data_IF_193916740646
#
_entry.id   IF_193916740646
#
_cell.length_a   1.000
_cell.length_b   1.000
_cell.length_c   1.000
_cell.angle_alpha   90.00
_cell.angle_beta   90.00
_cell.angle_gamma   90.00
#
_symmetry.space_group_name_H-M   'P 1'
#
loop_
_entity.id
_entity.type
_entity.pdbx_description
1 polymer ?
#
# COMPACT_ATOMS: atom_id res chain seq x y z
N UNK A 1 -33.10 7.66 11.03
CA UNK A 1 -32.73 6.03 10.46
C UNK A 1 -31.86 6.29 9.39
N UNK A 2 -30.63 6.04 9.29
CA UNK A 2 -29.64 5.96 8.45
C UNK A 2 -30.56 5.19 7.03
N UNK A 3 -30.36 6.31 5.77
CA UNK A 3 -30.59 5.55 4.24
C UNK A 3 -29.75 4.61 4.06
N UNK A 4 -29.92 2.98 4.21
CA UNK A 4 -29.51 1.83 3.63
C UNK A 4 -30.02 1.96 2.28
N UNK A 5 -28.35 2.43 1.58
CA UNK A 5 -28.43 2.52 0.08
C UNK A 5 -27.98 0.52 -0.58
N UNK A 6 -28.48 0.38 -1.29
CA UNK A 6 -28.53 -1.04 -1.97
C UNK A 6 -27.93 -0.77 -3.39
N UNK A 7 -26.90 -1.32 -3.45
CA UNK A 7 -26.22 -1.81 -5.27
C UNK A 7 -25.69 -3.46 -5.44
N UNK A 8 -25.76 -3.07 -6.35
CA UNK A 8 -25.24 -4.68 -7.00
C UNK A 8 -23.48 -4.31 -7.31
N UNK A 9 -23.07 -5.52 -6.80
CA UNK A 9 -21.34 -5.53 -7.26
C UNK A 9 -21.23 -5.62 -8.36
N UNK A 10 -20.06 -5.41 -8.96
CA UNK A 10 -20.35 -5.42 -10.51
C UNK A 10 -19.31 -6.64 -11.04
N UNK A 11 -18.34 -7.14 -10.07
CA UNK A 11 -17.49 -8.20 -10.39
C UNK A 11 -18.46 -9.71 -9.93
N UNK A 12 -19.35 -9.31 -8.45
CA UNK A 12 -19.91 -10.80 -8.30
C UNK A 12 -21.20 -10.79 -8.75
N UNK A 13 -21.97 -9.79 -8.79
CA UNK A 13 -23.34 -9.73 -9.12
C UNK A 13 -24.01 -9.72 -7.79
N UNK A 14 -23.21 -9.66 -6.61
CA UNK A 14 -24.35 -9.61 -5.46
C UNK A 14 -24.79 -8.22 -4.76
N UNK A 15 -25.88 -8.29 -4.38
CA UNK A 15 -26.65 -7.00 -3.92
C UNK A 15 -25.74 -6.76 -2.90
N UNK A 16 -25.46 -5.40 -2.89
CA UNK A 16 -24.24 -5.32 -1.57
C UNK A 16 -25.54 -4.06 -0.84
N UNK A 17 -25.22 -3.82 0.36
CA UNK A 17 -25.95 -2.38 1.11
C UNK A 17 -24.57 -1.76 1.87
N UNK A 18 -24.88 -0.52 2.00
CA UNK A 18 -24.12 0.55 2.74
C UNK A 18 -23.67 -0.06 4.10
N UNK A 19 -24.52 -1.09 5.02
CA UNK A 19 -24.17 -1.34 6.27
C UNK A 19 -23.19 -2.55 6.38
N UNK A 20 -22.93 -2.85 5.03
CA UNK A 20 -22.62 -4.44 4.99
C UNK A 20 -22.69 -5.77 5.52
N UNK A 21 -24.13 -5.12 4.87
CA UNK A 21 -24.94 -6.49 4.78
C UNK A 21 -25.24 -6.76 3.00
N UNK A 22 -25.13 -8.43 2.60
CA UNK A 22 -24.95 -8.79 1.60
C UNK A 22 -25.94 -10.07 1.05
N UNK A 23 -26.98 -9.66 -0.35
CA UNK A 23 -28.10 -10.65 -0.36
C UNK A 23 -27.45 -11.75 -0.89
N UNK A 24 -27.31 -13.15 -0.72
CA UNK A 24 -27.17 -13.99 -1.17
C UNK A 24 -28.39 -14.73 -1.87
N UNK A 25 -28.54 -14.98 -3.44
CA UNK A 25 -29.10 -15.80 -3.80
C UNK A 25 -29.40 -17.30 -3.47
N UNK A 26 -30.79 -17.48 -3.76
CA UNK A 26 -31.13 -18.99 -3.66
C UNK A 26 -30.45 -19.66 -4.36
N UNK A 27 -29.87 -20.57 -4.03
CA UNK A 27 -28.95 -21.79 -4.81
C UNK A 27 -30.23 -22.93 -4.54
N UNK A 28 -29.65 -24.18 -5.01
CA UNK A 28 -30.18 -25.54 -5.30
C UNK A 28 -29.91 -26.11 -3.90
N UNK A 29 -29.08 -25.42 -2.74
CA UNK A 29 -28.70 -26.22 -1.93
C UNK A 29 -29.55 -24.91 -0.23
N UNK A 30 -29.68 -23.66 -0.86
CA UNK A 30 -30.13 -22.90 0.28
C UNK A 30 -31.09 -21.58 -0.15
N UNK A 31 -32.01 -21.46 0.62
CA UNK A 31 -32.80 -20.10 -0.11
C UNK A 31 -32.17 -18.54 0.30
N UNK A 32 -32.59 -17.98 -0.48
CA UNK A 32 -32.46 -16.49 -0.49
C UNK A 32 -32.23 -15.97 0.87
N UNK A 33 -30.93 -14.76 1.12
CA UNK A 33 -31.12 -14.40 2.14
C UNK A 33 -30.14 -13.30 2.60
N UNK A 34 -30.13 -12.51 3.36
CA UNK A 34 -29.28 -11.85 3.84
C UNK A 34 -28.69 -12.30 5.00
N UNK A 35 -27.18 -11.27 4.63
CA UNK A 35 -26.13 -11.87 5.49
C UNK A 35 -24.92 -11.34 5.69
N UNK A 36 -24.42 -11.00 7.02
CA UNK A 36 -22.80 -10.07 7.03
C UNK A 36 -21.77 -10.88 6.70
N UNK A 37 -21.93 -12.07 6.44
CA UNK A 37 -20.75 -12.93 6.14
C UNK A 37 -20.26 -13.96 7.41
N UNK A 38 -19.57 -14.95 7.30
CA UNK A 38 -18.63 -15.86 8.43
C UNK A 38 -17.43 -15.29 8.75
N UNK A 39 -17.15 -14.85 9.77
CA UNK A 39 -16.26 -14.54 10.53
C UNK A 39 -15.41 -15.96 10.00
N UNK A 40 -13.70 -15.21 9.38
CA UNK A 40 -13.17 -16.21 8.82
C UNK A 40 -11.71 -15.53 9.60
N UNK A 41 -10.87 -16.09 10.81
CA UNK A 41 -9.80 -15.12 11.32
C UNK A 41 -9.80 -13.48 11.71
N UNK A 42 -9.99 -12.20 11.02
CA UNK A 42 -10.43 -11.10 11.80
C UNK A 42 -11.70 -10.76 10.60
N UNK A 43 -11.94 -11.08 9.38
CA UNK A 43 -12.59 -10.52 8.02
C UNK A 43 -13.74 -11.48 8.27
N UNK A 44 -15.02 -10.62 7.81
CA UNK A 44 -16.31 -11.43 7.34
C UNK A 44 -16.38 -11.54 5.83
N UNK A 45 -16.31 -12.90 5.20
CA UNK A 45 -16.24 -13.64 4.02
C UNK A 45 -17.74 -14.18 3.57
N UNK A 46 -17.86 -14.31 2.14
CA UNK A 46 -19.03 -14.86 1.86
C UNK A 46 -18.34 -15.47 0.88
N UNK A 47 -18.58 -16.98 0.53
CA UNK A 47 -18.22 -17.82 -0.12
C UNK A 47 -20.06 -17.89 -1.02
N UNK A 48 -19.12 -17.38 -2.53
CA UNK A 48 -20.66 -17.36 -3.78
C UNK A 48 -19.96 -18.06 -5.02
N UNK A 49 -20.39 -18.79 -5.65
CA UNK A 49 -20.42 -19.23 -6.92
C UNK A 49 -18.74 -20.20 -6.60
N UNK A 50 -18.25 -20.78 -5.42
CA UNK A 50 -16.98 -21.46 -5.63
C UNK A 50 -16.24 -20.33 -5.11
N UNK A 51 -16.68 -19.02 -5.14
CA UNK A 51 -15.65 -17.87 -4.93
C UNK A 51 -15.53 -17.40 -3.47
N UNK A 52 -14.20 -16.86 -2.66
CA UNK A 52 -14.41 -16.43 -1.65
C UNK A 52 -14.22 -14.57 -1.99
N UNK A 53 -15.07 -14.23 -0.90
CA UNK A 53 -15.69 -12.30 -1.10
C UNK A 53 -15.17 -12.08 0.52
N UNK A 54 -14.31 -11.16 0.63
CA UNK A 54 -14.35 -10.56 1.80
C UNK A 54 -15.81 -9.70 1.78
N UNK A 55 -15.96 -8.84 2.79
CA UNK A 55 -17.39 -8.27 2.61
C UNK A 55 -17.03 -6.52 2.75
N UNK A 56 -16.01 -6.55 3.84
CA UNK A 56 -15.15 -4.99 3.33
C UNK A 56 -14.52 -4.98 1.88
N UNK A 57 -14.21 -5.50 1.31
CA UNK A 57 -13.87 -5.36 -0.03
C UNK A 57 -15.16 -5.01 -1.12
N UNK A 58 -15.77 -5.86 -1.13
CA UNK A 58 -17.26 -5.71 -1.50
C UNK A 58 -17.71 -4.84 -1.47
N UNK A 59 -18.17 -3.91 -0.18
CA UNK A 59 -18.85 -2.36 0.33
C UNK A 59 -17.82 -1.63 -0.33
N UNK A 60 -16.48 -1.31 -0.09
CA UNK A 60 -15.82 -0.40 -0.56
C UNK A 60 -16.05 -0.78 -2.37
N UNK A 61 -15.69 -1.74 -3.42
CA UNK A 61 -15.16 -1.69 -4.54
C UNK A 61 -17.02 -1.11 -5.34
N UNK A 62 -17.81 -1.61 -4.00
CA UNK A 62 -19.39 -1.27 -4.56
C UNK A 62 -19.65 0.16 -4.46
N UNK A 63 -18.90 0.95 -3.04
CA UNK A 63 -19.67 2.44 -2.74
C UNK A 63 -18.28 2.99 -2.75
N UNK A 64 -17.47 3.03 -2.47
CA UNK A 64 -16.06 4.30 -1.74
C UNK A 64 -15.15 4.11 -3.56
N UNK A 65 -15.38 5.61 -4.10
CA UNK A 65 -14.25 5.79 -5.04
C UNK A 65 -12.74 5.21 -5.26
N UNK A 66 -12.26 5.26 -5.64
CA UNK A 66 -10.69 4.90 -6.12
C UNK A 66 -9.90 5.28 -6.60
N UNK A 67 -9.88 6.89 -7.23
CA UNK A 67 -9.15 7.50 -7.87
C UNK A 67 -7.25 7.41 -7.41
N UNK A 68 -6.64 7.25 -6.51
CA UNK A 68 -5.78 7.02 -6.69
C UNK A 68 -5.27 5.14 -6.86
N UNK A 69 -5.89 4.44 -7.30
CA UNK A 69 -5.94 3.22 -7.34
C UNK A 69 -5.17 2.30 -5.71
N UNK A 70 -6.05 2.56 -4.96
CA UNK A 70 -5.21 1.64 -3.68
C UNK A 70 -5.27 0.34 -3.65
N UNK A 71 -4.48 -0.37 -3.23
CA UNK A 71 -4.42 -1.95 -3.49
C UNK A 71 -5.51 -2.18 -2.19
N UNK A 72 -5.27 -1.46 -0.84
CA UNK A 72 -6.20 -2.63 0.47
C UNK A 72 -7.23 -1.27 0.56
N UNK A 73 -7.89 -1.88 1.14
CA UNK A 73 -9.26 -1.28 2.15
C UNK A 73 -8.98 -1.28 3.56
N UNK A 74 -8.92 0.08 4.44
CA UNK A 74 -8.52 -0.12 5.63
C UNK A 74 -10.02 0.29 6.83
N UNK A 75 -10.25 -0.39 7.88
CA UNK A 75 -10.75 0.05 8.73
C UNK A 75 -10.59 1.38 9.54
N UNK A 76 -11.65 2.37 9.72
CA UNK A 76 -11.05 3.69 9.94
C UNK A 76 -11.38 3.33 11.79
N UNK A 77 -11.70 2.83 12.36
CA UNK A 77 -12.12 2.20 13.94
C UNK A 77 -11.56 1.28 13.99
N UNK A 78 -10.57 0.58 13.14
CA UNK A 78 -9.83 -1.10 13.52
C UNK A 78 -10.50 -2.12 13.81
N UNK A 79 -11.70 -1.96 13.39
CA UNK A 79 -12.72 -2.66 13.94
C UNK A 79 -12.82 -3.53 12.42
N UNK A 80 -12.28 -4.98 11.87
CA UNK A 80 -12.60 -5.65 11.02
C UNK A 80 -13.95 -6.49 10.96
N UNK A 81 -14.63 -6.56 11.68
CA UNK A 81 -16.05 -7.20 11.79
C UNK A 81 -17.34 -5.34 11.06
N UNK A 82 -16.68 -4.31 11.50
CA UNK A 82 -17.62 -3.19 11.07
C UNK A 82 -17.21 -3.40 9.92
N UNK A 83 -18.10 -3.43 9.04
CA UNK A 83 -17.88 -3.45 7.35
C UNK A 83 -18.89 -2.31 6.82
N UNK A 84 -19.62 -1.28 7.74
CA UNK A 84 -19.99 0.00 7.49
C UNK A 84 -19.36 0.97 6.12
N UNK A 85 -19.72 1.28 5.15
CA UNK A 85 -19.09 2.39 4.02
C UNK A 85 -18.50 3.38 4.73
N UNK A 86 -19.11 3.94 5.76
CA UNK A 86 -18.41 5.43 6.69
C UNK A 86 -17.30 4.68 7.86
N UNK A 87 -17.12 4.17 7.62
CA UNK A 87 -16.11 2.53 8.56
C UNK A 87 -14.74 2.65 7.50
N UNK A 88 -14.98 2.36 5.70
CA UNK A 88 -14.18 2.00 5.08
C UNK A 88 -13.45 3.21 4.26
N UNK A 89 -12.25 2.99 4.09
CA UNK A 89 -11.57 3.76 3.30
C UNK A 89 -10.53 3.12 2.36
N UNK A 90 -10.12 3.65 0.93
CA UNK A 90 -9.47 2.92 0.11
C UNK A 90 -8.07 3.02 1.32
N UNK A 91 -6.83 2.40 0.74
CA UNK A 91 -5.34 3.05 1.66
C UNK A 91 -4.26 2.30 0.88
N UNK A 92 -3.37 2.84 0.64
CA UNK A 92 -1.62 2.26 1.00
C UNK A 92 -1.39 1.04 1.99
N UNK A 93 -0.95 0.45 1.70
CA UNK A 93 -0.08 -0.66 2.58
C UNK A 93 0.74 0.64 3.59
N UNK A 94 1.50 1.66 3.50
CA UNK A 94 2.08 2.47 4.39
C UNK A 94 1.10 2.98 5.06
N UNK A 95 -0.20 3.60 4.46
CA UNK A 95 -0.72 4.14 5.60
C UNK A 95 -1.66 3.11 6.23
N UNK A 96 -2.06 2.26 5.84
CA UNK A 96 -2.66 1.05 6.62
C UNK A 96 -1.54 0.63 8.14
N UNK A 97 -0.11 0.41 7.43
CA UNK A 97 0.77 0.50 8.43
C UNK A 97 0.81 1.59 9.71
N UNK A 98 -0.34 2.86 9.37
CA UNK A 98 0.06 3.71 10.52
C UNK A 98 -0.89 3.67 11.38
N UNK A 99 -2.09 3.33 10.61
CA UNK A 99 -3.75 3.25 11.47
C UNK A 99 -3.50 1.90 12.08
N UNK A 100 -2.66 2.00 13.20
CA UNK A 100 -2.15 0.22 13.96
C UNK A 100 -2.15 0.72 15.67
N UNK A 101 -2.66 0.13 16.60
CA UNK A 101 -2.29 0.35 17.37
C UNK A 101 -1.10 0.60 18.41
N UNK A 102 -0.09 -0.03 18.12
CA UNK A 102 1.37 0.05 17.80
C UNK A 102 1.78 1.43 17.58
N UNK A 103 1.34 2.16 16.15
CA UNK A 103 1.32 3.22 16.40
C UNK A 103 1.30 4.65 17.34
N UNK A 104 0.22 4.02 17.96
CA UNK A 104 -0.34 5.30 18.84
C UNK A 104 0.67 5.34 19.65
N UNK A 105 0.88 4.12 20.36
CA UNK A 105 1.72 3.92 21.52
C UNK A 105 2.73 4.40 21.34
N UNK A 106 3.65 3.87 19.68
CA UNK A 106 5.02 4.72 19.47
C UNK A 106 4.79 5.96 19.28
N UNK A 107 3.83 6.71 19.16
CA UNK A 107 3.69 8.06 18.78
C UNK A 107 3.47 8.81 20.06
N UNK A 108 2.58 8.46 20.89
CA UNK A 108 2.71 8.66 22.71
C UNK A 108 4.19 8.45 23.29
N UNK A 109 4.92 7.87 22.81
CA UNK A 109 6.19 7.96 23.55
C UNK A 109 7.57 8.36 22.92
N UNK A 110 7.34 8.51 21.50
CA UNK A 110 8.26 8.85 20.80
C UNK A 110 8.08 10.40 19.83
N UNK A 111 6.75 10.76 19.81
CA UNK A 111 6.20 11.82 19.15
C UNK A 111 6.12 11.76 17.80
N UNK A 112 6.62 10.04 17.04
CA UNK A 112 6.42 9.64 15.72
C UNK A 112 5.85 8.21 15.58
N UNK A 113 5.54 8.71 14.19
CA UNK A 113 4.88 6.98 13.78
C UNK A 113 5.58 5.78 14.10
N UNK A 114 5.21 4.84 14.75
CA UNK A 114 5.94 3.63 14.55
C UNK A 114 7.12 3.20 13.35
N UNK A 115 6.55 3.01 12.25
CA UNK A 115 6.81 2.83 11.13
C UNK A 115 8.30 4.40 10.35
N UNK A 116 8.15 5.40 10.97
CA UNK A 116 8.76 6.44 10.60
C UNK A 116 10.13 6.48 11.76
N UNK A 117 9.50 6.35 13.07
CA UNK A 117 10.90 5.99 13.56
C UNK A 117 11.61 4.22 13.80
N UNK A 118 10.80 3.40 13.09
CA UNK A 118 11.91 1.94 12.45
C UNK A 118 12.65 2.86 11.81
N UNK A 119 12.09 3.80 10.74
CA UNK A 119 12.90 3.95 9.30
C UNK A 119 14.07 4.62 9.84
N UNK A 120 13.73 5.66 10.61
CA UNK A 120 14.97 6.62 11.07
C UNK A 120 16.35 5.68 12.27
N UNK A 121 15.67 4.71 12.99
CA UNK A 121 16.31 4.02 13.19
C UNK A 121 17.57 3.15 12.40
N UNK A 122 17.03 2.52 11.40
CA UNK A 122 17.41 1.73 10.16
C UNK A 122 18.10 2.46 9.85
N UNK A 123 18.07 3.71 9.52
CA UNK A 123 19.03 4.68 8.93
C UNK A 123 20.63 4.78 9.63
N UNK A 124 19.77 5.35 11.03
CA UNK A 124 20.97 5.72 11.98
C UNK A 124 21.98 4.40 12.14
N UNK A 125 21.45 3.49 12.36
CA UNK A 125 22.25 2.02 12.41
C UNK A 125 23.07 1.65 11.25
N UNK A 126 22.31 1.69 9.96
CA UNK A 126 22.99 1.79 8.79
C UNK A 126 24.34 3.01 8.44
N UNK A 127 23.93 4.27 8.91
CA UNK A 127 25.11 5.55 8.71
C UNK A 127 26.17 5.26 10.16
N UNK A 128 25.94 4.69 11.05
CA UNK A 128 26.96 3.93 12.25
C UNK A 128 27.73 3.16 11.30
N UNK A 129 27.25 1.64 10.97
CA UNK A 129 27.93 0.49 10.40
C UNK A 129 28.78 1.13 9.05
N UNK A 130 28.56 2.13 8.37
CA UNK A 130 29.20 2.78 7.10
C UNK A 130 30.39 3.21 7.60
N UNK A 131 30.28 3.98 8.82
CA UNK A 131 31.48 4.30 9.57
C UNK A 131 32.44 3.35 10.17
N UNK A 132 32.81 2.36 9.88
CA UNK A 132 33.05 0.95 10.93
C UNK A 132 34.48 0.85 9.83
N UNK A 133 35.22 0.51 9.57
CA UNK A 133 36.09 -0.45 8.71
C UNK A 133 35.49 -1.61 7.57
N UNK A 134 34.73 -2.66 8.27
CA UNK A 134 34.11 -3.53 7.48
C UNK A 134 32.63 -3.19 6.57
N UNK A 135 32.25 -1.81 7.49
CA UNK A 135 31.28 -1.42 6.27
C UNK A 135 31.92 -0.21 5.95
N UNK A 136 33.08 0.46 6.04
CA UNK A 136 33.70 1.31 4.48
C UNK A 136 33.94 -0.05 3.12
N UNK A 137 34.31 -0.96 3.54
CA UNK A 137 34.53 -1.68 2.56
C UNK A 137 33.47 -2.33 2.02
N UNK A 138 32.55 -3.19 2.31
CA UNK A 138 31.07 -3.03 2.01
C UNK A 138 30.74 -1.96 1.46
N UNK A 139 30.50 -0.92 1.78
CA UNK A 139 29.82 0.14 0.89
C UNK A 139 30.99 0.71 -0.56
N UNK A 140 32.09 0.58 0.03
CA UNK A 140 33.17 1.19 -1.49
C UNK A 140 33.08 -0.45 -2.34
N UNK A 141 32.76 -1.31 -2.60
CA UNK A 141 32.31 -2.35 -2.53
C UNK A 141 30.80 -2.29 -4.12
N UNK A 142 29.82 -2.30 -2.87
CA UNK A 142 28.53 -1.94 -3.71
C UNK A 142 28.43 -0.70 -4.29
N UNK A 143 28.88 0.26 -3.83
CA UNK A 143 29.13 1.71 -4.88
C UNK A 143 29.84 1.20 -5.97
N UNK A 144 31.07 0.72 -6.35
CA UNK A 144 31.76 -0.03 -7.09
C UNK A 144 30.61 -0.34 -8.16
N UNK A 145 30.17 -1.63 -7.33
CA UNK A 145 29.45 -2.20 -8.37
C UNK A 145 28.18 -1.44 -9.06
N UNK A 146 27.65 -0.17 -8.23
CA UNK A 146 26.79 0.35 -8.51
C UNK A 146 26.77 1.37 -9.93
N UNK A 147 28.29 1.69 -9.29
CA UNK A 147 28.83 2.79 -10.66
C UNK A 147 29.32 1.85 -12.20
N UNK A 148 29.74 0.72 -11.88
CA UNK A 148 29.81 0.10 -13.12
C UNK A 148 29.13 0.12 -14.15
N UNK A 149 27.48 -0.05 -13.24
CA UNK A 149 25.83 -0.26 -14.04
C UNK A 149 25.55 0.98 -14.67
N UNK A 150 25.42 2.09 -13.90
CA UNK A 150 24.94 3.46 -14.31
C UNK A 150 26.00 4.63 -13.89
N UNK A 151 25.33 5.38 -14.79
CA UNK A 151 25.89 6.78 -14.99
C UNK A 151 25.44 7.85 -14.49
N UNK A 152 25.77 8.67 -13.18
CA UNK A 152 24.56 9.97 -12.83
C UNK A 152 24.92 11.43 -13.89
N UNK A 153 23.58 11.84 -14.23
CA UNK A 153 23.86 12.62 -15.12
C UNK A 153 22.85 13.63 -14.08
N UNK A 154 23.29 15.15 -14.58
CA UNK A 154 22.64 16.40 -14.15
C UNK A 154 21.92 16.76 -14.98
N UNK A 155 20.58 17.17 -14.83
CA UNK A 155 19.92 18.02 -16.08
C UNK A 155 19.71 19.44 -15.99
N UNK A 156 19.48 19.66 -16.84
CA UNK A 156 19.38 21.11 -17.06
C UNK A 156 18.11 22.17 -16.08
N UNK A 157 17.26 21.41 -15.71
CA UNK A 157 16.56 21.08 -14.25
C UNK A 157 17.14 21.31 -12.90
N UNK A 158 18.10 21.03 -12.71
CA UNK A 158 19.11 20.50 -11.72
C UNK A 158 18.82 19.54 -10.92
N UNK A 159 17.79 18.59 -11.25
CA UNK A 159 17.93 17.68 -10.77
C UNK A 159 19.05 16.09 -11.33
N UNK A 160 19.41 15.42 -10.63
CA UNK A 160 20.01 14.04 -10.67
C UNK A 160 19.61 13.19 -10.58
N UNK A 161 19.65 12.10 -11.88
CA UNK A 161 19.21 11.16 -12.56
C UNK A 161 20.77 10.15 -12.58
N UNK A 162 20.24 8.55 -11.96
CA UNK A 162 21.25 7.53 -11.98
C UNK A 162 20.19 7.04 -13.57
N UNK A 163 21.09 6.76 -14.64
CA UNK A 163 20.99 6.09 -15.65
C UNK A 163 21.80 4.78 -16.19
N UNK A 164 21.25 3.84 -17.06
CA UNK A 164 21.74 2.60 -16.99
C UNK A 164 23.06 3.34 -18.27
N UNK A 165 24.43 2.37 -18.27
CA UNK A 165 25.85 3.09 -19.46
C UNK A 165 25.06 3.07 -20.62
N UNK A 166 24.54 1.94 -21.01
CA UNK A 166 23.55 2.13 -22.09
C UNK A 166 22.68 3.47 -22.85
N UNK A 167 21.85 3.99 -21.67
CA UNK A 167 20.92 5.19 -21.65
C UNK A 167 21.86 6.45 -21.69
N UNK A 168 22.96 6.19 -20.89
CA UNK A 168 23.73 7.38 -20.88
C UNK A 168 24.49 7.75 -22.16
N UNK A 169 25.13 6.51 -22.82
CA UNK A 169 25.29 6.58 -24.07
C UNK A 169 24.70 7.06 -25.09
N UNK A 170 23.23 6.76 -25.16
CA UNK A 170 22.30 7.45 -26.29
C UNK A 170 21.73 9.57 -25.73
N UNK A 171 22.02 9.57 -24.25
CA UNK A 171 21.93 10.93 -24.03
C UNK A 171 23.20 11.51 -24.75
N UNK A 172 24.46 11.07 -24.40
CA UNK A 172 25.92 11.46 -25.09
C UNK A 172 25.64 12.15 -26.82
N UNK A 173 24.62 11.97 -27.18
CA UNK A 173 24.37 12.18 -28.25
C UNK A 173 23.48 13.30 -28.72
N UNK A 174 22.83 13.94 -27.28
CA UNK A 174 21.63 14.63 -27.46
C UNK A 174 22.40 15.42 -26.78
N UNK A 175 23.16 16.84 -27.50
CA UNK A 175 22.91 18.15 -26.75
C UNK A 175 21.66 18.57 -26.56
N UNK A 176 21.55 19.78 -25.15
CA UNK A 176 22.62 19.85 -24.48
C UNK A 176 22.42 19.66 -22.92
N UNK A 177 23.10 18.75 -22.40
CA UNK A 177 23.63 18.38 -21.10
C UNK A 177 24.63 18.70 -20.17
N UNK A 178 24.86 19.23 -19.43
CA UNK A 178 26.08 19.70 -18.76
C UNK A 178 25.92 18.26 -17.60
N UNK A 179 27.29 17.41 -18.32
CA UNK A 179 28.45 16.73 -17.95
C UNK A 179 28.78 16.52 -16.22
N UNK A 180 28.55 16.36 -15.33
CA UNK A 180 29.65 16.59 -13.73
C UNK A 180 30.09 14.96 -13.64
N UNK A 181 30.89 15.08 -14.19
CA UNK A 181 31.99 13.27 -13.66
C UNK A 181 32.32 13.57 -12.34
N UNK A 182 31.83 12.60 -11.51
CA UNK A 182 32.65 12.63 -10.09
C UNK A 182 33.94 11.35 -10.83
N UNK A 183 34.61 12.73 -10.59
CA UNK A 183 36.43 11.37 -10.50
C UNK A 183 36.13 10.62 -9.49
#
# INVERSE_FOLDING_TARGET
>A
MENICKKVHEKSGLLVCTNGSVFIPASRRYKDHWTFGSLSRKYRLITYKGKNYSVHRLVAETFLENPNNYPTVDHIDRNPSNNDVSNLRWTSYSMQLRNTSQNDRCFEKFGMHFYDNMKECRNRSVKAYIKTPKGKKVHAEAVKKYSSKFRRLKFNDGKIHYVTLEKAKEFENLKPYQRIYTK
#
